data_IF_294764340345
#
_entry.id   IF_294764340345
#
_cell.length_a   1.000
_cell.length_b   1.000
_cell.length_c   1.000
_cell.angle_alpha   90.00
_cell.angle_beta   90.00
_cell.angle_gamma   90.00
#
_symmetry.space_group_name_H-M   'P 1'
#
loop_
_entity.id
_entity.type
_entity.pdbx_description
1 polymer ?
#
# COMPACT_ATOMS: atom_id res chain seq x y z
N UNK A 1 -14.59 -18.36 6.11
CA UNK A 1 -14.29 -19.07 4.54
C UNK A 1 -12.94 -18.80 4.65
N UNK A 2 -11.96 -19.50 4.10
CA UNK A 2 -10.25 -19.51 4.08
C UNK A 2 -9.57 -18.90 3.25
N UNK A 3 -8.87 -18.01 2.85
CA UNK A 3 -8.12 -17.38 2.24
C UNK A 3 -7.55 -18.37 0.69
N UNK A 4 -7.35 -17.96 -0.37
CA UNK A 4 -6.75 -18.34 -1.23
C UNK A 4 -5.19 -18.50 -0.83
N UNK A 5 -4.23 -19.59 -1.35
CA UNK A 5 -3.44 -19.62 -1.03
C UNK A 5 -2.57 -18.12 -1.71
N UNK A 6 -1.52 -17.44 -0.92
CA UNK A 6 -0.98 -16.50 -0.97
C UNK A 6 0.93 -16.52 -1.36
N UNK A 7 1.15 -16.45 -2.49
CA UNK A 7 2.37 -16.06 -2.72
C UNK A 7 3.19 -14.84 -1.81
N UNK A 8 4.56 -15.33 -1.02
CA UNK A 8 5.20 -14.35 0.01
C UNK A 8 5.95 -14.44 -0.98
N UNK A 9 6.52 -13.07 -1.21
CA UNK A 9 7.89 -12.46 -2.14
C UNK A 9 8.91 -13.07 -1.08
N UNK A 10 10.07 -12.79 -1.80
CA UNK A 10 10.98 -12.89 -1.20
C UNK A 10 11.94 -11.76 -0.95
N UNK A 11 12.38 -11.74 0.34
CA UNK A 11 13.34 -11.07 1.37
C UNK A 11 14.09 -10.16 0.77
N UNK A 12 14.70 -10.33 -0.52
CA UNK A 12 16.07 -10.12 -1.25
C UNK A 12 15.28 -9.20 -2.55
N UNK A 13 14.32 -8.87 -2.95
CA UNK A 13 13.89 -8.14 -3.83
C UNK A 13 14.49 -6.62 -4.15
N UNK A 14 14.64 -5.72 -5.14
CA UNK A 14 15.20 -4.66 -5.56
C UNK A 14 14.50 -3.52 -5.13
N UNK A 15 14.47 -2.98 -4.96
CA UNK A 15 13.79 -1.68 -5.04
C UNK A 15 13.80 -0.86 -6.12
N UNK A 16 12.39 -0.07 -6.70
CA UNK A 16 12.43 0.84 -7.43
C UNK A 16 13.53 2.11 -7.73
N UNK A 17 13.74 2.42 -8.90
CA UNK A 17 14.84 3.75 -8.13
C UNK A 17 14.72 4.90 -7.85
N UNK A 18 14.64 5.89 -6.44
CA UNK A 18 14.25 6.62 -6.32
C UNK A 18 13.02 6.84 -4.97
N UNK A 19 12.53 5.68 -5.27
CA UNK A 19 11.45 4.96 -4.70
C UNK A 19 12.14 4.49 -3.63
N UNK A 20 11.50 4.15 -2.46
CA UNK A 20 11.39 3.22 -1.26
C UNK A 20 10.03 2.89 -0.70
N UNK A 21 9.41 1.88 -1.01
CA UNK A 21 8.62 1.02 0.30
C UNK A 21 8.68 -0.65 0.37
N UNK A 22 8.86 -0.63 2.00
CA UNK A 22 9.03 -2.01 2.44
C UNK A 22 7.88 -1.95 3.58
N UNK A 23 7.61 -3.61 3.80
CA UNK A 23 7.60 -3.87 4.62
C UNK A 23 7.66 -5.16 5.66
N UNK A 24 7.44 -5.74 6.90
CA UNK A 24 8.22 -6.59 7.30
C UNK A 24 6.75 -7.89 7.65
N UNK A 25 7.30 -8.45 8.31
CA UNK A 25 5.87 -9.39 8.81
C UNK A 25 6.84 -9.96 10.35
N UNK A 26 8.12 -11.08 10.20
CA UNK A 26 8.62 -11.20 10.99
C UNK A 26 10.06 -11.12 10.67
N UNK A 27 10.66 -11.07 9.98
CA UNK A 27 12.02 -11.15 9.34
C UNK A 27 12.27 -10.15 8.73
N UNK A 28 13.38 -10.41 7.44
CA UNK A 28 14.21 -9.04 6.82
C UNK A 28 13.10 -8.19 5.83
N UNK A 29 13.28 -7.10 5.67
CA UNK A 29 11.85 -6.19 5.22
C UNK A 29 11.71 -6.82 3.81
N UNK A 30 10.72 -6.61 3.13
CA UNK A 30 10.68 -7.08 1.71
C UNK A 30 10.60 -5.87 0.93
N UNK A 31 11.30 -5.47 -0.28
CA UNK A 31 11.39 -4.52 -0.82
C UNK A 31 10.35 -4.33 -2.26
N UNK A 32 9.52 -3.45 -2.31
CA UNK A 32 8.65 -3.21 -3.54
C UNK A 32 9.27 -2.89 -5.01
N UNK A 33 9.30 -3.97 -5.70
CA UNK A 33 9.60 -4.03 -7.16
C UNK A 33 9.48 -2.81 -7.88
N UNK A 34 7.91 -2.22 -7.69
CA UNK A 34 6.81 -1.35 -8.04
C UNK A 34 6.48 -0.19 -7.41
N UNK A 35 6.24 1.37 -7.25
CA UNK A 35 5.97 1.81 -6.47
C UNK A 35 5.26 2.84 -7.06
N UNK A 36 3.68 3.49 -6.52
CA UNK A 36 3.29 4.36 -7.26
C UNK A 36 2.55 5.31 -5.96
N UNK A 37 2.90 6.68 -6.12
CA UNK A 37 2.45 7.83 -5.39
C UNK A 37 2.10 8.71 -5.96
N UNK A 38 0.78 9.44 -5.99
CA UNK A 38 -0.07 9.90 -7.02
C UNK A 38 -1.90 10.49 -6.43
N UNK A 39 -1.59 11.87 -7.32
CA UNK A 39 -2.92 11.83 -6.37
C UNK A 39 -4.49 11.56 -7.66
N UNK A 40 -5.39 10.69 -7.04
CA UNK A 40 -6.65 10.48 -7.67
C UNK A 40 -7.81 11.15 -7.67
N UNK A 41 -7.88 12.39 -8.80
CA UNK A 41 -8.78 13.65 -8.52
C UNK A 41 -9.70 13.02 -9.81
N UNK A 42 -10.09 11.93 -10.13
CA UNK A 42 -10.84 11.40 -11.02
C UNK A 42 -12.11 11.15 -10.65
N UNK A 43 -13.42 11.80 -11.46
CA UNK A 43 -15.19 10.77 -10.99
C UNK A 43 -15.14 11.64 -10.18
N UNK A 44 -16.74 11.59 -9.55
CA UNK A 44 -17.29 12.58 -8.80
C UNK A 44 -17.51 11.82 -7.04
N UNK A 45 -16.14 10.73 -7.02
CA UNK A 45 -16.21 10.46 -5.68
C UNK A 45 -15.32 11.77 -4.99
N UNK A 46 -14.93 10.68 -4.07
CA UNK A 46 -14.18 11.49 -2.74
C UNK A 46 -12.72 11.39 -3.61
N UNK A 47 -12.04 12.08 -3.30
CA UNK A 47 -10.46 12.41 -3.73
C UNK A 47 -9.14 11.96 -3.11
N UNK A 48 -8.27 10.99 -3.58
CA UNK A 48 -7.64 10.29 -2.50
C UNK A 48 -6.44 10.96 -3.06
N UNK A 49 -5.44 10.75 -2.20
CA UNK A 49 -3.86 10.32 -2.68
C UNK A 49 -3.36 8.51 -2.32
N UNK A 50 -2.61 8.12 -3.27
CA UNK A 50 -2.48 7.01 -3.31
C UNK A 50 -1.09 6.80 -3.07
N UNK A 51 -0.85 5.77 -2.30
CA UNK A 51 0.59 5.65 -2.04
C UNK A 51 0.50 3.58 -2.30
N UNK A 52 1.57 3.25 -2.96
CA UNK A 52 1.35 2.33 -3.63
C UNK A 52 2.38 1.35 -3.62
N UNK A 53 2.98 0.09 -3.19
CA UNK A 53 3.95 -0.72 -3.71
C UNK A 53 3.86 -2.28 -3.68
N UNK A 54 4.44 -2.80 -4.93
CA UNK A 54 4.30 -4.16 -5.08
C UNK A 54 5.43 -4.99 -5.80
N UNK A 55 5.10 -6.36 -5.35
CA UNK A 55 6.25 -7.19 -5.78
C UNK A 55 5.56 -7.99 -6.67
N UNK A 56 6.31 -9.05 -7.86
CA UNK A 56 5.66 -9.99 -8.43
C UNK A 56 4.92 -9.71 -9.44
N UNK A 57 4.44 -10.51 -10.14
CA UNK A 57 3.22 -10.11 -11.81
C UNK A 57 1.85 -11.10 -11.66
N UNK A 58 1.05 -10.68 -11.72
CA UNK A 58 -0.28 -11.30 -12.09
C UNK A 58 0.06 -12.50 -13.17
N UNK A 59 0.84 -11.98 -14.22
CA UNK A 59 0.97 -13.09 -15.29
C UNK A 59 1.41 -14.42 -14.35
N UNK A 60 2.44 -14.04 -13.72
CA UNK A 60 2.81 -15.11 -12.85
C UNK A 60 2.23 -15.93 -11.72
N UNK A 61 1.37 -15.30 -11.61
CA UNK A 61 1.07 -15.52 -10.53
C UNK A 61 1.29 -15.15 -8.83
N UNK A 62 2.13 -14.24 -9.13
CA UNK A 62 3.06 -13.95 -7.83
C UNK A 62 2.88 -12.76 -7.74
N UNK A 63 1.76 -11.93 -7.67
CA UNK A 63 1.57 -10.45 -7.57
C UNK A 63 1.32 -10.56 -5.90
N UNK A 64 1.85 -9.12 -5.36
CA UNK A 64 1.90 -9.05 -3.79
C UNK A 64 1.44 -7.95 -3.49
N UNK A 65 0.41 -6.78 -2.93
CA UNK A 65 1.27 -5.29 -3.26
C UNK A 65 0.33 -5.07 -2.09
N UNK A 66 0.57 -3.77 -1.28
CA UNK A 66 -0.50 -3.09 -0.45
C UNK A 66 -0.26 -1.69 -1.03
N UNK A 67 -1.66 -1.04 -1.10
CA UNK A 67 -2.11 0.30 -0.92
C UNK A 67 -2.63 1.14 0.11
N UNK A 68 -2.37 2.46 0.07
CA UNK A 68 -2.84 3.40 0.97
C UNK A 68 -3.57 4.37 0.27
N UNK A 69 -4.87 4.59 0.97
CA UNK A 69 -5.48 6.01 0.29
C UNK A 69 -5.91 6.78 1.78
N UNK A 70 -5.67 8.19 1.43
CA UNK A 70 -5.97 8.58 2.02
C UNK A 70 -6.36 10.12 1.54
N UNK A 71 -7.53 10.72 2.25
CA UNK A 71 -8.00 12.38 1.21
C UNK A 71 -7.27 13.11 0.85
N UNK A 72 -7.44 13.44 -0.10
CA UNK A 72 -6.47 14.59 -0.73
C UNK A 72 -7.52 16.21 -0.17
N UNK A 73 -6.51 16.66 0.48
CA UNK A 73 -6.85 17.87 0.67
C UNK A 73 -6.60 19.42 0.51
N UNK A 74 -5.61 18.97 -0.94
CA UNK A 74 -5.46 20.24 -1.68
C UNK A 74 -3.82 19.89 -1.60
N UNK A 75 -2.69 20.89 -1.70
CA UNK A 75 -1.76 20.91 -2.11
C UNK A 75 -0.27 21.43 -1.28
N UNK A 76 -1.41 21.48 -0.22
CA UNK A 76 -0.46 22.00 0.70
C UNK A 76 0.37 21.02 1.73
N UNK A 77 1.42 20.82 2.85
CA UNK A 77 2.12 20.43 3.34
C UNK A 77 0.91 19.63 4.59
N UNK A 78 1.10 18.01 4.69
CA UNK A 78 0.00 17.45 5.76
C UNK A 78 1.24 16.58 6.36
N UNK A 79 0.85 16.41 7.63
CA UNK A 79 1.73 15.57 8.49
C UNK A 79 0.38 15.32 9.28
N UNK A 80 0.05 13.95 9.28
CA UNK A 80 -1.27 12.89 9.79
C UNK A 80 -1.17 11.75 10.45
N UNK A 81 -1.88 11.73 11.63
CA UNK A 81 -1.89 10.03 11.78
C UNK A 81 -3.32 9.61 11.43
N UNK A 82 -3.59 8.53 10.28
CA UNK A 82 -4.76 7.93 9.82
C UNK A 82 -5.32 6.29 10.81
N UNK A 83 -6.19 6.57 11.22
CA UNK A 83 -6.44 5.11 11.97
C UNK A 83 -7.78 4.60 10.93
N UNK A 84 -7.96 3.31 10.72
CA UNK A 84 -9.52 2.92 10.22
C UNK A 84 -10.32 2.89 11.03
N UNK A 85 -11.47 3.39 11.10
CA UNK A 85 -12.74 3.67 11.59
C UNK A 85 -12.49 5.02 12.38
N UNK A 86 -11.61 5.85 12.05
CA UNK A 86 -11.29 7.58 12.65
C UNK A 86 -12.44 8.23 11.72
N UNK A 87 -13.42 8.16 10.86
CA UNK A 87 -13.59 8.97 9.79
C UNK A 87 -13.14 9.71 8.72
N UNK A 88 -11.79 9.44 8.62
CA UNK A 88 -11.59 10.09 7.92
C UNK A 88 -11.23 9.25 6.41
N UNK A 89 -12.14 8.53 5.49
CA UNK A 89 -11.80 7.90 4.86
C UNK A 89 -10.46 7.22 4.11
N UNK A 90 -10.14 6.71 5.11
CA UNK A 90 -9.04 6.14 5.12
C UNK A 90 -8.85 4.30 4.90
N UNK A 91 -8.44 3.97 3.70
CA UNK A 91 -8.31 2.55 3.11
C UNK A 91 -6.91 2.48 2.77
N UNK A 92 -7.03 0.70 3.57
CA UNK A 92 -5.72 -0.06 3.21
C UNK A 92 -6.15 -0.86 2.31
N UNK A 93 -5.53 -1.58 1.37
CA UNK A 93 -5.63 -3.00 0.41
C UNK A 93 -4.58 -3.20 0.49
N UNK A 94 -4.88 -4.69 0.75
CA UNK A 94 -3.87 -5.98 0.14
C UNK A 94 -4.35 -6.33 -1.34
N UNK A 95 -3.61 -6.84 -2.42
CA UNK A 95 -3.91 -7.61 -3.46
C UNK A 95 -2.98 -8.08 -3.45
N UNK A 96 -3.36 -9.33 -3.86
CA UNK A 96 -2.55 -10.45 -4.48
C UNK A 96 -2.99 -11.46 -5.51
N UNK A 97 -1.89 -12.34 -5.65
CA UNK A 97 -2.44 -13.29 -7.05
C UNK A 97 -3.45 -14.39 -6.63
N UNK A 98 -4.56 -15.10 -7.43
CA UNK A 98 -5.35 -16.20 -7.03
C UNK A 98 -5.08 -16.67 -8.16
N UNK A 99 -4.74 -18.50 -7.80
CA UNK A 99 -4.83 -19.30 -9.40
C UNK A 99 -6.11 -19.26 -9.70
N UNK A 100 -6.05 -19.76 -10.91
CA UNK A 100 -5.13 -19.75 -11.88
C UNK A 100 -4.50 -18.58 -12.50
N UNK A 101 -3.67 -17.75 -12.54
CA UNK A 101 -2.73 -17.12 -12.99
C UNK A 101 -3.92 -16.44 -14.26
N UNK A 102 -3.61 -15.37 -14.72
CA UNK A 102 -3.13 -14.11 -13.88
C UNK A 102 -4.28 -13.22 -13.38
N UNK A 103 -5.36 -13.97 -12.67
CA UNK A 103 -6.83 -13.72 -11.38
C UNK A 103 -5.57 -12.92 -10.30
N UNK A 104 -6.21 -12.20 -9.39
CA UNK A 104 -5.90 -11.89 -8.56
C UNK A 104 -6.87 -11.26 -7.59
N UNK A 105 -7.00 -10.96 -6.53
CA UNK A 105 -7.88 -10.28 -5.24
C UNK A 105 -7.56 -9.60 -4.44
N UNK A 106 -8.46 -8.87 -3.70
CA UNK A 106 -7.91 -7.46 -2.76
C UNK A 106 -8.68 -8.03 -1.73
N UNK A 107 -8.10 -7.25 -0.33
CA UNK A 107 -9.01 -7.14 0.96
C UNK A 107 -9.13 -5.76 1.31
N UNK A 108 -9.90 -5.11 2.12
CA UNK A 108 -9.12 -4.18 3.22
C UNK A 108 -8.65 -4.45 4.36
N UNK A 109 -7.82 -4.01 5.18
CA UNK A 109 -7.27 -4.13 6.22
C UNK A 109 -8.25 -4.04 7.45
N UNK A 110 -8.30 -4.99 8.21
CA UNK A 110 -9.23 -4.74 9.36
C UNK A 110 -8.89 -3.70 10.43
N UNK A 111 -7.49 -3.61 10.92
CA UNK A 111 -7.31 -2.12 11.47
C UNK A 111 -5.75 -1.89 10.56
N UNK A 112 -5.43 -0.44 10.74
CA UNK A 112 -4.44 0.02 10.15
C UNK A 112 -3.90 1.03 10.78
N UNK A 113 -3.65 1.68 10.70
CA UNK A 113 -2.86 3.33 11.32
C UNK A 113 -1.56 3.70 9.90
N UNK A 114 -1.80 4.69 9.73
CA UNK A 114 -0.47 5.18 8.77
C UNK A 114 -0.02 6.65 9.12
N UNK A 115 0.90 6.90 9.09
CA UNK A 115 1.24 8.66 10.12
C UNK A 115 1.94 9.21 8.92
N UNK A 116 1.71 10.06 8.12
CA UNK A 116 2.45 10.76 6.60
C UNK A 116 3.05 11.85 7.41
N UNK A 117 4.32 12.17 6.15
CA UNK A 117 4.46 13.77 6.34
C UNK A 117 4.57 13.61 4.54
N UNK A 118 3.27 14.74 4.50
CA UNK A 118 3.63 15.03 2.31
C UNK A 118 3.96 16.40 2.17
N UNK A 119 4.53 16.28 1.32
CA UNK A 119 5.01 17.78 0.71
C UNK A 119 4.31 17.53 -0.66
N UNK A 120 3.37 17.82 -1.28
CA UNK A 120 3.19 17.78 -2.42
C UNK A 120 3.74 18.84 -3.76
N UNK A 121 3.98 19.47 -3.59
CA UNK A 121 4.97 20.98 -3.59
C UNK A 121 6.27 20.18 -4.42
N UNK A 122 6.98 19.52 -3.34
CA UNK A 122 8.33 18.85 -3.54
C UNK A 122 7.92 17.62 -4.27
N UNK A 123 6.33 17.21 -4.27
CA UNK A 123 6.68 16.03 -4.84
C UNK A 123 6.90 14.41 -4.56
N UNK A 124 7.10 14.57 -2.75
CA UNK A 124 7.31 13.98 -1.66
C UNK A 124 6.47 13.42 -0.79
N UNK A 125 7.13 12.07 -0.43
CA UNK A 125 5.57 11.60 0.73
C UNK A 125 6.58 10.44 1.68
N UNK A 126 6.93 10.48 3.47
CA UNK A 126 7.22 9.60 4.04
C UNK A 126 6.17 9.02 4.88
N UNK A 127 5.91 8.01 5.18
CA UNK A 127 5.12 7.06 5.85
C UNK A 127 5.24 5.92 6.52
N UNK A 128 5.09 5.88 7.44
CA UNK A 128 5.11 4.56 8.48
C UNK A 128 3.78 4.12 8.75
N UNK A 129 3.52 2.81 8.54
CA UNK A 129 2.38 2.13 8.56
C UNK A 129 2.63 0.62 9.71
N UNK A 130 1.54 0.22 10.27
CA UNK A 130 1.12 -0.80 10.71
C UNK A 130 -0.39 -1.48 10.14
N UNK A 131 -0.56 -2.53 9.53
CA UNK A 131 -1.73 -2.66 9.41
C UNK A 131 -2.14 -4.45 9.46
N UNK A 132 -3.28 -4.48 10.14
CA UNK A 132 -3.92 -6.12 9.91
C UNK A 132 -5.00 -6.27 9.47
N UNK A 133 -4.74 -7.92 8.60
CA UNK A 133 -5.50 -8.30 8.24
C UNK A 133 -5.78 -9.49 8.35
N UNK A 134 -7.21 -10.16 9.18
CA UNK A 134 -7.45 -11.11 9.95
C UNK A 134 -8.68 -11.48 9.20
N UNK A 135 -9.80 -10.46 8.63
CA UNK A 135 -11.25 -11.32 7.99
C UNK A 135 -10.84 -11.91 7.03
N UNK A 136 -11.82 -12.96 6.59
CA UNK A 136 -12.10 -13.54 5.39
C UNK A 136 -10.47 -15.07 5.38
N UNK A 137 -10.01 -14.97 6.27
CA UNK A 137 -9.23 -16.23 6.57
C UNK A 137 -7.81 -15.89 6.33
N UNK A 138 -7.35 -14.36 6.34
CA UNK A 138 -6.14 -13.77 6.12
C UNK A 138 -5.38 -13.69 8.16
N UNK A 139 -4.43 -13.83 8.00
CA UNK A 139 -3.46 -13.28 9.19
C UNK A 139 -1.89 -12.90 8.52
N UNK A 140 -1.82 -11.82 8.52
CA UNK A 140 -1.05 -10.57 8.41
C UNK A 140 -0.88 -9.35 9.49
N UNK A 141 0.28 -9.03 9.90
CA UNK A 141 0.19 -7.78 9.94
C UNK A 141 1.60 -7.17 9.38
N UNK A 142 1.43 -6.39 8.24
CA UNK A 142 2.55 -5.92 7.73
C UNK A 142 2.77 -4.40 8.30
N UNK A 143 4.11 -4.44 8.45
CA UNK A 143 4.57 -3.20 9.43
C UNK A 143 5.78 -2.83 8.19
N UNK A 144 5.67 -1.27 8.24
CA UNK A 144 6.47 -0.43 7.27
C UNK A 144 6.33 0.70 6.93
N UNK A 145 7.33 1.17 5.80
CA UNK A 145 7.75 2.49 5.70
C UNK A 145 7.47 2.45 4.14
N UNK A 146 7.32 3.86 3.88
CA UNK A 146 7.79 4.16 2.07
C UNK A 146 8.19 5.65 2.38
N UNK A 147 9.08 5.82 1.41
CA UNK A 147 9.78 7.50 0.62
C UNK A 147 9.30 7.14 -0.66
N UNK A 148 8.50 8.43 -1.18
CA UNK A 148 8.11 7.94 -2.50
C UNK A 148 8.19 9.32 -3.16
N UNK A 149 8.28 9.62 -4.35
CA UNK A 149 8.27 11.17 -5.21
C UNK A 149 7.28 10.53 -6.22
N UNK A 150 6.76 11.70 -6.00
CA UNK A 150 5.21 11.72 -6.82
C UNK A 150 5.42 11.84 -8.28
N UNK A 151 4.34 10.75 -8.99
CA UNK A 151 4.85 10.17 -10.32
C UNK A 151 3.84 11.37 -11.56
N UNK A 152 3.04 11.93 -11.13
CA UNK A 152 2.26 12.89 -11.61
C UNK A 152 1.92 14.26 -11.74
N UNK A 153 3.25 14.62 -11.56
CA UNK A 153 3.79 16.11 -11.59
C UNK A 153 4.84 16.18 -12.97
#
# INVERSE_FOLDING_TARGET
MSAFPIFFPDDHKSQAAGNDFHWRFTGEPINAESTIFRADLAGPAIKHWIFYGSTGSTVNGTFFAFQFSVPYEGEGLLEKTYKIGDGQWFYVFHIHSVPPAPNFTSTLADKAELTIRLDPAKGTVHGDFNAIFYSGGYRMNPIGTFDLKRADQ
#
